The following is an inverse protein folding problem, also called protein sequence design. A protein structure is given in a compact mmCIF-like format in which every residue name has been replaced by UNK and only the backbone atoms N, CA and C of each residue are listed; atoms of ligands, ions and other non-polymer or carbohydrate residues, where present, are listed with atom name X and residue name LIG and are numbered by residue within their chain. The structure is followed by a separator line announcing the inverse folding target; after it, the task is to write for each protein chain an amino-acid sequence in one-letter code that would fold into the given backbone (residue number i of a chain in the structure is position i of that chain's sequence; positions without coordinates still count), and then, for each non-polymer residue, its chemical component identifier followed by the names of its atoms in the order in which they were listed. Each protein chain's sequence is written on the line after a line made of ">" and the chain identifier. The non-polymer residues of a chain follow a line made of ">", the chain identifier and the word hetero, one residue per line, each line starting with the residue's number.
data_IF_701396691859
#
_entry.id   IF_701396691859
#
_cell.length_a   1.000
_cell.length_b   1.000
_cell.length_c   1.000
_cell.angle_alpha   90.00
_cell.angle_beta   90.00
_cell.angle_gamma   90.00
#
_symmetry.space_group_name_H-M   'P 1'
#
loop_
_entity.id
_entity.type
_entity.pdbx_description
1 polymer ?
#
# COMPACT_ATOMS: atom_id res chain seq x y z
N UNK A 1 -41.16 68.53 68.26
CA UNK A 1 -41.79 67.54 68.02
C UNK A 1 -41.29 66.50 68.25
N UNK A 2 -41.99 66.16 69.54
CA UNK A 2 -43.00 64.94 69.10
C UNK A 2 -42.64 63.49 68.64
N UNK A 3 -42.22 62.58 69.66
CA UNK A 3 -43.08 60.94 69.69
C UNK A 3 -42.78 60.30 68.43
N UNK A 4 -42.66 59.28 68.64
CA UNK A 4 -43.40 57.85 69.03
C UNK A 4 -42.64 56.74 69.20
N UNK A 5 -43.05 56.36 70.24
CA UNK A 5 -42.77 54.40 71.37
C UNK A 5 -42.98 53.56 69.89
N UNK A 6 -42.92 52.05 70.20
CA UNK A 6 -43.86 51.21 70.41
C UNK A 6 -42.92 50.43 69.22
N UNK A 7 -42.56 49.36 69.93
CA UNK A 7 -43.11 48.06 70.43
C UNK A 7 -43.62 46.73 69.36
N UNK A 8 -42.49 45.78 69.19
CA UNK A 8 -43.44 44.45 68.61
C UNK A 8 -42.33 43.58 69.25
N UNK A 9 -42.29 42.66 70.12
CA UNK A 9 -43.34 40.78 70.31
C UNK A 9 -42.18 40.39 69.48
N UNK A 10 -41.89 38.63 70.40
CA UNK A 10 -42.41 38.05 70.71
C UNK A 10 -41.30 36.79 70.70
N UNK A 11 -40.94 36.63 72.37
CA UNK A 11 -40.58 35.28 72.77
C UNK A 11 -40.69 33.81 72.35
N UNK A 12 -39.45 33.06 71.61
CA UNK A 12 -39.65 31.53 71.76
C UNK A 12 -38.14 31.26 72.30
N UNK A 13 -38.92 30.76 73.80
CA UNK A 13 -37.58 29.86 74.01
C UNK A 13 -37.63 28.31 73.67
N UNK A 14 -36.57 27.61 73.43
CA UNK A 14 -36.05 26.13 73.72
C UNK A 14 -36.43 25.67 72.02
N UNK A 15 -35.57 25.05 71.48
CA UNK A 15 -34.78 23.57 71.41
C UNK A 15 -33.51 23.12 71.04
N UNK A 16 -33.13 22.64 71.54
CA UNK A 16 -31.86 21.68 71.12
C UNK A 16 -32.60 20.77 70.19
N UNK A 17 -32.25 20.33 68.92
CA UNK A 17 -32.59 18.66 68.68
C UNK A 17 -31.00 18.37 68.49
N UNK A 18 -29.79 17.95 69.26
CA UNK A 18 -30.00 16.21 69.46
C UNK A 18 -30.54 15.59 67.76
N UNK A 19 -29.65 15.50 67.16
CA UNK A 19 -29.68 15.46 65.39
C UNK A 19 -28.18 15.24 64.99
N UNK A 20 -27.05 15.16 65.52
CA UNK A 20 -25.93 15.24 64.70
C UNK A 20 -25.04 13.70 63.95
N UNK A 21 -25.90 12.93 64.09
CA UNK A 21 -26.35 11.68 63.09
C UNK A 21 -26.66 11.87 61.58
N UNK A 22 -25.80 12.65 60.95
CA UNK A 22 -26.05 13.40 59.59
C UNK A 22 -24.77 13.87 59.04
N UNK A 23 -24.00 14.42 59.17
CA UNK A 23 -22.85 14.91 58.51
C UNK A 23 -21.98 14.10 57.93
N UNK A 24 -21.51 13.07 58.86
CA UNK A 24 -20.06 12.47 58.32
C UNK A 24 -20.36 11.82 57.35
N UNK A 25 -21.36 10.61 57.49
CA UNK A 25 -21.72 9.95 56.76
C UNK A 25 -21.83 9.81 55.07
N UNK A 26 -22.68 11.44 54.81
CA UNK A 26 -22.51 11.95 53.73
C UNK A 26 -21.43 12.71 53.40
N UNK A 27 -20.65 13.47 53.71
CA UNK A 27 -19.56 13.68 53.73
C UNK A 27 -18.33 13.00 53.02
N UNK A 28 -18.30 11.62 53.89
CA UNK A 28 -17.39 10.89 53.84
C UNK A 28 -17.96 9.93 51.87
N UNK A 29 -19.15 10.13 51.92
CA UNK A 29 -19.72 9.40 50.47
C UNK A 29 -19.30 10.16 49.40
N UNK A 30 -19.14 11.73 49.38
CA UNK A 30 -19.28 12.68 48.26
C UNK A 30 -17.55 12.64 48.07
N UNK A 31 -16.75 12.61 49.49
CA UNK A 31 -15.19 12.77 49.55
C UNK A 31 -14.90 10.87 48.60
N UNK A 32 -15.85 9.85 48.73
CA UNK A 32 -15.61 8.91 48.07
C UNK A 32 -15.55 9.12 46.49
N UNK A 33 -16.59 9.59 46.08
CA UNK A 33 -17.30 10.24 44.82
C UNK A 33 -16.07 10.78 44.15
N UNK A 34 -15.93 11.59 44.72
CA UNK A 34 -14.90 12.74 44.36
C UNK A 34 -13.40 12.12 43.69
N UNK A 35 -12.97 11.18 44.82
CA UNK A 35 -12.07 10.69 44.32
C UNK A 35 -11.85 9.47 43.61
N UNK A 36 -13.01 8.88 43.09
CA UNK A 36 -13.39 7.91 42.32
C UNK A 36 -13.69 8.90 40.73
N UNK A 37 -13.94 10.27 40.88
CA UNK A 37 -14.39 11.28 39.72
C UNK A 37 -12.56 11.22 39.14
N UNK A 38 -11.32 11.84 39.92
CA UNK A 38 -10.64 12.21 39.87
C UNK A 38 -9.91 10.94 39.07
N UNK A 39 -9.92 9.71 39.43
CA UNK A 39 -9.25 8.31 39.69
C UNK A 39 -9.71 7.92 37.52
N UNK A 40 -11.12 8.24 37.37
CA UNK A 40 -11.71 8.08 35.84
C UNK A 40 -11.22 9.16 34.94
N UNK A 41 -10.71 10.51 35.52
CA UNK A 41 -10.15 11.43 34.78
C UNK A 41 -8.92 11.11 34.56
N UNK A 42 -7.96 10.28 35.33
CA UNK A 42 -6.49 10.15 35.50
C UNK A 42 -6.34 8.80 34.59
N UNK A 43 -7.41 7.68 34.27
CA UNK A 43 -7.46 6.77 33.81
C UNK A 43 -7.56 6.99 32.30
N UNK A 44 -8.72 8.61 32.34
CA UNK A 44 -8.82 8.69 30.87
C UNK A 44 -7.61 9.28 30.12
N UNK A 45 -7.09 10.34 30.59
CA UNK A 45 -5.84 10.79 29.98
C UNK A 45 -4.91 9.17 29.49
N UNK A 46 -4.69 8.40 30.78
CA UNK A 46 -3.70 7.66 30.43
C UNK A 46 -4.01 6.40 29.28
N UNK A 47 -5.81 6.35 28.76
CA UNK A 47 -5.59 5.54 27.51
C UNK A 47 -6.09 6.49 26.46
N UNK A 48 -5.64 7.58 26.80
CA UNK A 48 -5.72 8.23 25.88
C UNK A 48 -3.85 8.48 25.33
N UNK A 49 -3.30 8.87 25.78
CA UNK A 49 -1.75 8.65 25.73
C UNK A 49 -1.54 7.26 25.18
N UNK A 50 -2.19 6.17 25.95
CA UNK A 50 -1.99 4.68 24.86
C UNK A 50 -2.29 5.20 23.78
N UNK A 51 -3.52 5.39 23.39
CA UNK A 51 -4.44 5.04 22.33
C UNK A 51 -3.23 6.18 20.64
N UNK A 52 -2.82 7.48 21.70
CA UNK A 52 -1.87 8.29 20.89
C UNK A 52 -1.00 7.62 20.11
N UNK A 53 -0.04 6.43 21.26
CA UNK A 53 1.09 6.25 21.15
C UNK A 53 0.74 5.37 20.39
N UNK A 54 -0.13 4.07 20.09
CA UNK A 54 -0.48 2.86 19.64
C UNK A 54 -0.83 3.47 17.81
N UNK A 55 -1.56 4.78 17.71
CA UNK A 55 -1.88 5.24 16.93
C UNK A 55 -0.35 6.06 15.80
N UNK A 56 0.84 6.14 17.17
CA UNK A 56 1.60 7.05 16.01
C UNK A 56 2.35 6.02 15.53
N UNK A 57 3.00 4.97 16.99
CA UNK A 57 3.63 3.20 15.99
C UNK A 57 2.73 2.60 15.03
N UNK A 58 1.70 2.63 15.07
CA UNK A 58 0.94 1.93 13.63
C UNK A 58 1.21 2.53 12.34
N UNK A 59 0.81 4.11 12.78
CA UNK A 59 1.37 4.70 11.39
C UNK A 59 2.36 4.70 10.63
N UNK A 60 3.53 4.67 11.77
CA UNK A 60 5.28 5.41 11.09
C UNK A 60 5.45 3.22 10.66
N UNK A 61 4.79 2.77 10.99
CA UNK A 61 4.93 1.39 10.72
C UNK A 61 4.78 0.76 9.88
N UNK A 62 3.55 1.13 9.61
CA UNK A 62 2.60 1.15 8.26
C UNK A 62 2.98 1.75 7.16
N UNK A 63 3.96 3.14 7.35
CA UNK A 63 4.77 3.93 6.26
C UNK A 63 5.57 3.52 5.96
N UNK A 64 6.43 3.26 6.50
CA UNK A 64 7.79 1.81 6.59
C UNK A 64 7.66 0.78 5.59
N UNK A 65 6.85 -0.14 6.25
CA UNK A 65 6.04 -1.14 5.38
C UNK A 65 5.53 -1.29 3.66
N UNK A 66 4.46 0.25 3.56
CA UNK A 66 4.26 0.44 2.16
C UNK A 66 5.67 1.02 1.62
N UNK A 67 6.28 2.00 1.99
CA UNK A 67 7.26 3.05 0.74
C UNK A 67 8.15 1.35 0.39
N UNK A 68 8.61 0.59 1.65
CA UNK A 68 9.80 -0.39 1.07
C UNK A 68 8.64 -1.58 -0.04
N UNK A 69 7.37 -1.83 0.16
CA UNK A 69 6.92 -2.72 -0.85
C UNK A 69 6.66 -1.64 -2.21
N UNK A 70 6.52 -0.71 -2.11
CA UNK A 70 6.71 0.24 -3.04
C UNK A 70 7.87 0.83 -4.13
N UNK A 71 9.11 0.56 -3.16
CA UNK A 71 10.39 0.12 -4.08
C UNK A 71 10.75 -0.79 -4.29
N UNK A 72 10.48 -1.90 -3.94
CA UNK A 72 10.63 -3.46 -4.21
C UNK A 72 9.77 -3.69 -5.27
N UNK A 73 8.35 -2.88 -5.72
CA UNK A 73 7.53 -3.08 -6.92
C UNK A 73 8.20 -2.65 -8.29
N UNK A 74 9.21 -1.31 -7.81
CA UNK A 74 9.66 -0.56 -8.81
C UNK A 74 11.08 -0.96 -9.14
N UNK A 75 11.70 -1.82 -8.19
CA UNK A 75 12.74 -2.22 -8.41
C UNK A 75 12.80 -3.64 -9.21
N UNK A 76 11.47 -4.78 -8.88
CA UNK A 76 10.60 -5.63 -9.83
C UNK A 76 10.47 -4.70 -11.31
N UNK A 77 10.00 -4.16 -11.17
CA UNK A 77 9.73 -3.28 -12.67
C UNK A 77 11.06 -3.24 -13.46
N UNK A 78 11.30 -2.41 -13.40
CA UNK A 78 13.01 -1.91 -13.66
C UNK A 78 13.60 -3.55 -14.26
N UNK A 79 13.83 -4.32 -13.18
CA UNK A 79 14.34 -5.63 -13.61
C UNK A 79 14.01 -6.75 -14.86
N UNK A 80 12.63 -6.52 -14.90
CA UNK A 80 11.69 -7.28 -16.32
C UNK A 80 11.76 -6.44 -17.30
N UNK A 81 11.73 -5.42 -16.56
CA UNK A 81 11.98 -4.13 -18.40
C UNK A 81 13.21 -4.52 -18.97
N UNK A 82 14.32 -4.86 -17.80
CA UNK A 82 15.72 -5.17 -18.50
C UNK A 82 16.15 -6.68 -18.72
N UNK A 83 15.30 -7.47 -18.21
CA UNK A 83 15.24 -9.01 -18.36
C UNK A 83 14.24 -9.07 -19.97
N UNK A 84 13.43 -8.19 -20.43
CA UNK A 84 13.21 -8.27 -21.64
C UNK A 84 13.84 -7.83 -22.61
N UNK A 85 14.35 -6.38 -22.59
CA UNK A 85 15.39 -6.01 -23.46
C UNK A 85 16.46 -6.83 -23.78
N UNK A 86 17.14 -7.65 -22.70
CA UNK A 86 18.42 -8.77 -23.09
C UNK A 86 17.34 -9.83 -23.92
N UNK A 87 16.14 -10.42 -23.44
CA UNK A 87 15.52 -10.92 -24.08
C UNK A 87 15.39 -11.22 -26.24
N UNK A 88 14.95 -9.97 -26.23
CA UNK A 88 14.79 -9.11 -27.84
C UNK A 88 16.39 -8.84 -28.36
N UNK A 89 17.40 -8.28 -27.24
CA UNK A 89 18.34 -8.39 -27.83
C UNK A 89 19.27 -9.91 -28.37
N UNK A 90 18.97 -10.47 -27.28
CA UNK A 90 19.93 -11.99 -27.79
C UNK A 90 18.59 -12.81 -28.99
N UNK A 91 17.26 -12.57 -29.25
CA UNK A 91 16.62 -12.93 -30.16
C UNK A 91 17.20 -12.18 -31.71
N UNK A 92 17.64 -11.20 -31.59
CA UNK A 92 18.08 -10.20 -32.33
C UNK A 92 19.97 -10.98 -32.78
N UNK A 93 20.46 -10.90 -31.86
CA UNK A 93 21.90 -11.97 -32.25
C UNK A 93 21.76 -12.77 -32.66
N UNK A 94 21.14 -13.79 -32.10
CA UNK A 94 21.14 -15.34 -32.78
C UNK A 94 20.41 -15.17 -34.38
N UNK A 95 19.30 -14.16 -34.35
CA UNK A 95 18.66 -13.91 -35.86
C UNK A 95 20.08 -13.99 -36.59
N UNK A 96 21.11 -13.40 -36.53
CA UNK A 96 21.70 -12.58 -37.21
C UNK A 96 23.02 -13.49 -37.28
N UNK A 97 23.19 -14.30 -36.45
CA UNK A 97 24.41 -15.28 -36.18
C UNK A 97 23.48 -16.22 -37.18
N UNK A 98 22.45 -16.76 -37.15
CA UNK A 98 21.93 -17.42 -37.60
C UNK A 98 22.19 -17.37 -39.52
N UNK A 99 21.46 -16.24 -39.34
CA UNK A 99 21.80 -16.06 -41.53
C UNK A 99 22.93 -15.39 -41.53
N UNK A 100 24.17 -15.26 -40.70
CA UNK A 100 25.60 -14.64 -41.14
C UNK A 100 26.04 -16.62 -41.33
N UNK A 101 25.55 -17.24 -40.62
CA UNK A 101 26.04 -19.09 -40.51
C UNK A 101 25.47 -19.65 -41.23
N UNK A 102 24.12 -19.61 -42.09
CA UNK A 102 23.72 -19.87 -43.05
C UNK A 102 23.98 -19.51 -44.78
N UNK A 103 24.43 -18.58 -44.53
CA UNK A 103 25.10 -17.78 -46.10
C UNK A 103 26.94 -18.26 -46.18
N UNK A 104 27.82 -18.08 -44.67
CA UNK A 104 28.63 -18.63 -44.97
C UNK A 104 28.70 -20.51 -45.20
N UNK A 105 27.76 -21.35 -45.21
CA UNK A 105 27.32 -23.19 -45.54
C UNK A 105 26.90 -22.79 -46.50
N UNK A 106 26.24 -21.91 -46.81
CA UNK A 106 25.66 -22.01 -48.52
C UNK A 106 27.20 -21.27 -49.13
N UNK A 107 28.40 -21.03 -48.93
CA UNK A 107 29.48 -20.71 -49.20
C UNK A 107 30.36 -21.57 -49.28
N UNK A 108 30.44 -22.55 -48.50
CA UNK A 108 31.17 -23.98 -48.25
C UNK A 108 31.01 -24.85 -48.74
N UNK A 109 29.64 -25.19 -49.17
CA UNK A 109 29.21 -25.81 -50.09
C UNK A 109 28.88 -25.51 -51.64
N UNK A 110 28.99 -24.23 -51.57
CA UNK A 110 29.58 -23.91 -53.35
C UNK A 110 31.01 -24.41 -53.53
N UNK A 111 31.98 -24.19 -52.93
CA UNK A 111 33.44 -24.36 -52.90
C UNK A 111 33.76 -26.12 -52.75
N UNK A 112 32.97 -26.53 -52.12
CA UNK A 112 33.03 -28.24 -51.84
C UNK A 112 32.39 -28.44 -53.17
N UNK A 113 31.25 -28.29 -53.95
CA UNK A 113 30.64 -29.00 -55.32
C UNK A 113 32.03 -28.55 -56.00
N UNK A 114 32.39 -27.78 -56.34
CA UNK A 114 33.14 -27.25 -57.33
C UNK A 114 34.88 -28.06 -57.13
N UNK A 115 34.96 -28.18 -56.02
CA UNK A 115 36.44 -29.07 -55.59
C UNK A 115 36.24 -30.67 -55.67
N UNK A 116 34.51 -30.79 -55.57
CA UNK A 116 34.05 -32.05 -56.34
C UNK A 116 34.49 -32.48 -57.60
N UNK A 117 34.14 -31.52 -58.09
CA UNK A 117 33.80 -31.60 -59.96
C UNK A 117 32.04 -31.82 -59.75
N UNK A 118 31.36 -31.34 -59.08
CA UNK A 118 29.70 -31.28 -59.12
C UNK A 118 29.16 -30.29 -59.74
N UNK A 119 27.97 -30.86 -60.07
CA UNK A 119 27.16 -29.76 -60.75
C UNK A 119 26.55 -28.56 -59.31
N UNK A 120 27.22 -27.25 -59.50
CA UNK A 120 26.89 -26.09 -58.67
C UNK A 120 25.14 -25.60 -58.94
N UNK A 121 25.11 -25.41 -60.30
CA UNK A 121 23.29 -25.43 -60.27
C UNK A 121 22.39 -26.17 -59.57
N UNK A 122 23.07 -27.35 -59.21
CA UNK A 122 22.09 -28.26 -58.79
C UNK A 122 22.01 -28.22 -57.37
N UNK A 123 22.81 -27.65 -56.38
CA UNK A 123 22.58 -27.26 -54.69
C UNK A 123 21.24 -26.77 -54.56
N UNK A 124 21.20 -27.62 -53.50
CA UNK A 124 19.77 -26.99 -52.67
C UNK A 124 19.83 -25.93 -52.00
N UNK A 125 18.69 -25.31 -51.32
CA UNK A 125 19.16 -24.33 -50.31
C UNK A 125 18.73 -24.64 -49.44
N UNK A 126 20.12 -23.77 -48.29
CA UNK A 126 20.46 -24.13 -47.55
C UNK A 126 19.27 -23.85 -46.11
N UNK A 127 19.16 -24.95 -45.12
CA UNK A 127 17.82 -24.59 -44.57
C UNK A 127 18.99 -23.99 -43.70
N UNK A 128 18.31 -23.04 -43.06
CA UNK A 128 18.18 -21.70 -41.43
C UNK A 128 19.45 -22.87 -40.45
N UNK A 129 20.17 -22.20 -40.43
CA UNK A 129 20.82 -22.92 -39.04
C UNK A 129 19.89 -22.36 -37.72
N UNK A 130 19.55 -23.93 -36.89
CA UNK A 130 18.73 -24.52 -36.00
C UNK A 130 17.19 -24.33 -36.74
N UNK A 131 16.96 -24.63 -37.97
CA UNK A 131 15.61 -25.21 -38.19
C UNK A 131 14.56 -24.01 -38.77
N UNK A 132 13.55 -24.24 -39.49
CA UNK A 132 12.41 -22.85 -39.18
C UNK A 132 11.80 -23.09 -37.49
N UNK A 133 12.38 -22.46 -37.17
CA UNK A 133 11.74 -21.68 -35.86
C UNK A 133 10.58 -20.85 -36.45
N UNK A 134 8.96 -21.50 -35.75
CA UNK A 134 8.28 -20.37 -36.14
C UNK A 134 8.18 -19.29 -35.17
N UNK A 135 8.13 -17.63 -35.46
CA UNK A 135 8.46 -16.71 -34.48
C UNK A 135 7.43 -16.78 -33.82
N UNK A 136 7.68 -17.43 -32.54
CA UNK A 136 6.63 -16.77 -31.68
C UNK A 136 5.41 -16.07 -31.74
N UNK A 137 4.43 -15.41 -31.59
CA UNK A 137 3.98 -14.76 -31.99
C UNK A 137 3.40 -13.68 -31.13
N UNK A 138 4.33 -12.25 -31.59
CA UNK A 138 4.03 -11.58 -30.59
C UNK A 138 2.92 -11.38 -29.79
N UNK A 139 3.23 -11.11 -28.43
CA UNK A 139 1.71 -11.01 -27.47
C UNK A 139 0.69 -9.61 -27.96
N UNK A 140 -0.36 -10.28 -28.22
CA UNK A 140 -0.91 -9.38 -28.88
C UNK A 140 -1.36 -8.04 -27.94
N UNK A 141 -0.80 -6.88 -28.55
CA UNK A 141 -0.77 -6.19 -27.92
C UNK A 141 -2.27 -5.97 -27.28
N UNK A 142 -2.66 -6.26 -25.85
CA UNK A 142 -3.98 -5.71 -25.20
C UNK A 142 -4.64 -4.74 -25.95
N UNK A 143 -5.71 -4.52 -27.05
CA UNK A 143 -6.50 -3.60 -27.63
C UNK A 143 -6.59 -2.58 -26.22
N UNK A 144 -6.69 -1.24 -26.19
CA UNK A 144 -7.10 -0.38 -25.79
C UNK A 144 -8.36 -0.47 -24.93
N UNK A 145 -8.61 -0.99 -24.14
CA UNK A 145 -10.56 -1.14 -23.58
C UNK A 145 -11.02 0.33 -24.38
N UNK A 146 -12.56 -0.11 -24.82
CA UNK A 146 -13.04 1.39 -25.25
C UNK A 146 -13.43 2.05 -24.17
N UNK A 147 -13.09 3.66 -24.25
CA UNK A 147 -13.55 4.39 -22.66
C UNK A 147 -15.01 3.85 -22.77
N UNK A 148 -15.41 3.34 -22.08
CA UNK A 148 -16.94 3.72 -21.37
C UNK A 148 -17.57 4.61 -21.04
N UNK A 149 -18.67 4.88 -22.25
CA UNK A 149 -19.20 6.28 -21.78
C UNK A 149 -19.73 6.28 -20.18
N UNK A 150 -20.45 6.74 -19.63
CA UNK A 150 -20.47 6.93 -18.55
C UNK A 150 -22.41 6.91 -18.70
N UNK A 151 -22.99 6.59 -18.01
CA UNK A 151 -24.41 6.69 -18.18
C UNK A 151 -24.99 7.57 -18.43
N UNK A 152 -24.47 8.84 -18.25
CA UNK A 152 -25.02 10.28 -18.13
C UNK A 152 -24.68 10.84 -19.37
N UNK A 153 -23.78 10.46 -20.14
CA UNK A 153 -23.97 10.95 -21.88
C UNK A 153 -24.72 10.75 -23.12
N UNK A 154 -25.98 9.41 -22.39
CA UNK A 154 -26.79 9.52 -23.51
C UNK A 154 -28.17 9.88 -23.80
N UNK A 155 -28.07 11.24 -23.20
CA UNK A 155 -29.17 11.79 -23.71
C UNK A 155 -29.56 13.02 -24.66
#
# INVERSE_FOLDING_TARGET
>A
MIRRVSLVALIAVLSLPAGLAGPALAQDRAATLADIQQQLTVLGTEMQSLRRELSTTTSAMTSAATGSALERLDGMEAELRKLTAKTEELEFRVQKVIEDGTNRVDDLQFRLTELEGGDVGALPKTAPLGGEVPLAAAPAAAKPAAPHLAVGEQA
#
